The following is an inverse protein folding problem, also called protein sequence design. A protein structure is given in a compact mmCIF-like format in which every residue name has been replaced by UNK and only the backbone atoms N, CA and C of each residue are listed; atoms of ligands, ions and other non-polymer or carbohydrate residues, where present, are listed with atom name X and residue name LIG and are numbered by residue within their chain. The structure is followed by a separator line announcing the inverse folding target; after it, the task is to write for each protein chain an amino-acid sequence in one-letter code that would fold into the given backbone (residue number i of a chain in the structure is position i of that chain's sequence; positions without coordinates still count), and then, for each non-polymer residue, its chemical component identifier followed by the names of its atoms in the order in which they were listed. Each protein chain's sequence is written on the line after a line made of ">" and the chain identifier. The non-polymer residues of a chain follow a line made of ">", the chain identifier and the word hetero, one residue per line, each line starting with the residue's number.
data_IF_792361259574
#
_entry.id   IF_792361259574
#
_cell.length_a   1.000
_cell.length_b   1.000
_cell.length_c   1.000
_cell.angle_alpha   90.00
_cell.angle_beta   90.00
_cell.angle_gamma   90.00
#
_symmetry.space_group_name_H-M   'P 1'
#
loop_
_entity.id
_entity.type
_entity.pdbx_description
1 polymer ?
#
# COMPACT_ATOMS: atom_id res chain seq x y z
N UNK A 1 16.02 -0.85 6.94
CA UNK A 1 14.96 -1.50 6.21
C UNK A 1 13.75 -1.85 6.32
N UNK A 2 12.44 -1.34 5.28
CA UNK A 2 11.16 -1.90 5.30
C UNK A 2 11.39 -3.26 5.16
N UNK A 3 10.45 -3.98 6.33
CA UNK A 3 10.00 -5.39 5.70
C UNK A 3 9.37 -5.83 4.38
N UNK A 4 9.49 -6.96 4.20
CA UNK A 4 8.37 -7.66 2.98
C UNK A 4 6.98 -7.45 3.56
N UNK A 5 6.12 -6.96 2.56
CA UNK A 5 4.76 -7.45 2.47
C UNK A 5 4.44 -8.41 3.17
N UNK A 6 5.20 -9.27 2.19
CA UNK A 6 4.61 -11.28 2.84
C UNK A 6 5.07 -11.34 3.74
N UNK A 7 6.35 -11.15 4.71
CA UNK A 7 6.63 -11.37 6.15
C UNK A 7 5.69 -10.82 6.90
N UNK A 8 5.22 -9.26 6.83
CA UNK A 8 4.18 -8.77 7.97
C UNK A 8 2.77 -9.00 7.44
N UNK A 9 2.16 -9.80 6.45
CA UNK A 9 1.48 -10.73 6.60
C UNK A 9 1.30 -11.63 7.30
N UNK A 10 2.51 -12.39 7.27
CA UNK A 10 2.86 -13.75 8.07
C UNK A 10 2.86 -13.68 9.59
N UNK A 11 3.21 -12.12 10.26
CA UNK A 11 3.35 -12.06 10.85
C UNK A 11 1.81 -11.61 11.63
N UNK A 12 1.18 -10.61 11.11
CA UNK A 12 0.17 -10.36 11.43
C UNK A 12 -1.24 -12.05 11.39
N UNK A 13 -1.03 -12.57 10.28
CA UNK A 13 -2.06 -14.31 9.98
C UNK A 13 -1.54 -14.99 11.33
N UNK A 14 -0.38 -14.80 12.55
CA UNK A 14 0.07 -15.61 13.42
C UNK A 14 -0.30 -14.65 14.73
N UNK A 15 -0.77 -13.41 14.43
CA UNK A 15 -1.41 -12.80 15.49
C UNK A 15 -2.49 -13.33 16.55
N UNK A 16 -2.23 -13.24 17.54
CA UNK A 16 -3.59 -13.68 18.66
C UNK A 16 -4.80 -12.53 17.88
N UNK A 17 -4.68 -11.66 17.86
CA UNK A 17 -5.37 -10.34 17.66
C UNK A 17 -6.30 -10.47 16.53
N UNK A 18 -5.31 -11.17 15.40
CA UNK A 18 -5.87 -11.21 14.04
C UNK A 18 -6.90 -12.55 14.10
N UNK A 19 -6.30 -13.57 14.95
CA UNK A 19 -6.95 -14.57 15.30
C UNK A 19 -8.16 -14.08 15.91
N UNK A 20 -8.31 -13.60 16.82
CA UNK A 20 -9.43 -13.52 17.76
C UNK A 20 -10.83 -12.73 16.51
N UNK A 21 -10.04 -11.35 16.23
CA UNK A 21 -11.17 -10.49 14.99
C UNK A 21 -11.65 -11.78 13.62
N UNK A 22 -10.92 -12.44 13.03
CA UNK A 22 -10.85 -13.33 11.72
C UNK A 22 -12.00 -14.41 12.50
N UNK A 23 -12.26 -14.96 13.88
CA UNK A 23 -13.17 -15.80 13.92
C UNK A 23 -14.27 -15.15 13.98
N UNK A 24 -14.99 -13.49 14.39
CA UNK A 24 -15.82 -12.83 14.58
C UNK A 24 -16.14 -12.24 12.94
N UNK A 25 -15.47 -12.19 12.01
CA UNK A 25 -15.33 -11.52 10.77
C UNK A 25 -14.86 -12.74 10.09
N UNK A 26 -15.58 -13.38 9.14
CA UNK A 26 -15.29 -15.00 8.69
C UNK A 26 -15.13 -14.18 6.98
N UNK A 27 -15.98 -12.89 6.65
CA UNK A 27 -16.58 -13.04 5.35
C UNK A 27 -15.64 -12.33 4.63
N UNK A 28 -14.96 -11.35 5.88
CA UNK A 28 -13.98 -10.08 5.10
C UNK A 28 -13.05 -10.56 4.41
N UNK A 29 -12.50 -10.12 3.26
CA UNK A 29 -11.28 -10.54 2.65
C UNK A 29 -10.28 -9.37 2.52
N UNK A 30 -8.81 -9.95 2.34
CA UNK A 30 -7.75 -8.77 2.30
C UNK A 30 -8.08 -7.90 1.09
N UNK A 31 -8.23 -6.61 1.26
CA UNK A 31 -8.57 -5.80 0.68
C UNK A 31 -6.82 -4.87 -0.20
N UNK A 32 -6.20 -4.51 1.01
CA UNK A 32 -4.98 -3.59 0.43
C UNK A 32 -3.81 -4.04 1.56
N UNK A 33 -3.18 -3.37 0.99
CA UNK A 33 -1.85 -3.29 1.81
C UNK A 33 -0.57 -1.88 1.51
N UNK A 34 -0.41 -1.25 3.21
CA UNK A 34 -0.22 0.71 2.37
C UNK A 34 0.90 0.56 3.48
N UNK A 35 1.85 1.35 3.09
CA UNK A 35 2.88 1.32 3.83
C UNK A 35 3.45 3.25 3.22
N UNK A 36 3.85 4.13 4.50
CA UNK A 36 4.92 5.24 3.70
C UNK A 36 5.90 5.02 4.17
N UNK A 37 7.47 5.20 3.46
CA UNK A 37 8.22 5.30 3.20
C UNK A 37 9.03 6.62 3.43
N UNK A 38 9.89 7.18 4.31
CA UNK A 38 11.31 7.97 4.35
C UNK A 38 12.30 7.40 3.60
N UNK A 39 12.86 8.21 3.08
CA UNK A 39 14.75 8.00 2.24
C UNK A 39 15.70 9.15 3.79
N UNK A 40 16.51 7.76 4.17
CA UNK A 40 18.06 8.59 4.67
C UNK A 40 18.99 7.43 4.19
N UNK A 41 19.82 8.42 3.81
CA UNK A 41 21.19 7.63 3.68
C UNK A 41 21.38 6.98 2.67
N UNK A 42 20.16 6.99 1.60
CA UNK A 42 19.68 6.13 0.79
C UNK A 42 19.15 4.54 0.97
N UNK A 43 18.66 4.67 2.37
CA UNK A 43 17.68 3.53 2.55
C UNK A 43 16.55 3.90 2.87
N UNK A 44 15.32 2.99 2.04
CA UNK A 44 13.86 3.11 2.53
C UNK A 44 13.51 2.64 3.88
N UNK A 45 13.13 3.29 4.69
CA UNK A 45 12.54 3.21 6.02
C UNK A 45 11.27 3.68 6.38
N UNK A 46 10.52 2.60 7.09
CA UNK A 46 9.25 3.09 7.30
C UNK A 46 8.57 4.55 7.95
N UNK A 47 7.70 5.12 7.78
CA UNK A 47 7.66 6.44 8.30
C UNK A 47 6.46 6.51 9.67
N UNK A 48 6.88 5.64 10.39
CA UNK A 48 6.01 5.40 11.52
C UNK A 48 5.63 3.91 11.73
N UNK A 49 4.54 3.34 10.97
CA UNK A 49 3.86 2.23 10.86
C UNK A 49 4.45 1.23 9.44
N UNK A 50 5.33 0.29 10.11
CA UNK A 50 5.65 -0.41 8.98
C UNK A 50 4.85 -1.10 7.94
N UNK A 51 4.18 -1.39 8.10
CA UNK A 51 2.59 -1.47 7.31
C UNK A 51 1.02 -1.76 7.88
N UNK A 52 0.11 -1.03 6.94
CA UNK A 52 -1.42 -1.15 7.21
C UNK A 52 -1.90 -2.18 6.25
N UNK A 53 -2.51 -3.14 6.91
CA UNK A 53 -3.21 -4.22 6.49
C UNK A 53 -4.20 -4.19 6.44
N UNK A 54 -4.87 -4.37 5.44
CA UNK A 54 -6.70 -3.75 5.51
C UNK A 54 -7.68 -5.01 4.92
N UNK A 55 -8.65 -4.97 5.70
CA UNK A 55 -9.85 -6.07 5.40
C UNK A 55 -10.71 -5.24 5.49
N UNK A 56 -11.78 -5.71 4.51
CA UNK A 56 -12.43 -5.55 3.96
C UNK A 56 -13.80 -6.14 4.32
N UNK A 57 -14.81 -5.81 4.89
CA UNK A 57 -16.15 -6.57 5.45
C UNK A 57 -17.14 -5.87 4.30
N UNK A 58 -17.79 -6.76 3.03
CA UNK A 58 -18.59 -6.89 2.39
C UNK A 58 -19.91 -6.38 2.79
N UNK A 59 -20.44 -7.45 3.97
CA UNK A 59 -21.61 -7.66 4.52
C UNK A 59 -22.19 -6.04 5.43
N UNK A 60 -21.01 -5.59 5.85
CA UNK A 60 -21.00 -4.26 7.23
C UNK A 60 -20.67 -3.29 6.46
N UNK A 61 -20.02 -3.02 4.97
CA UNK A 61 -19.39 -1.98 4.30
C UNK A 61 -18.39 -0.83 5.34
N UNK A 62 -17.88 -1.68 6.05
CA UNK A 62 -16.16 -1.08 6.58
C UNK A 62 -15.40 -2.17 6.50
N UNK A 63 -14.08 -1.46 6.76
CA UNK A 63 -12.75 -1.70 6.66
C UNK A 63 -12.21 -1.60 8.07
N UNK A 64 -11.61 -3.35 7.99
CA UNK A 64 -10.64 -3.59 9.54
C UNK A 64 -9.04 -2.93 9.00
N UNK A 65 -8.45 -2.22 9.50
CA UNK A 65 -6.96 -1.76 9.20
C UNK A 65 -6.19 -2.53 10.21
N UNK A 66 -5.37 -3.09 9.90
CA UNK A 66 -4.08 -3.84 11.21
C UNK A 66 -2.89 -3.11 10.91
N UNK A 67 -2.00 -2.98 11.52
CA UNK A 67 -1.16 -1.60 11.63
C UNK A 67 -0.35 -2.68 12.54
N UNK A 68 0.93 -2.96 11.47
CA UNK A 68 1.77 -4.33 11.73
C UNK A 68 2.98 -3.54 12.08
N UNK A 69 3.80 -3.29 13.31
CA UNK A 69 5.38 -2.83 13.41
C UNK A 69 5.80 -3.91 14.13
N UNK A 70 6.57 -3.33 15.17
CA UNK A 70 7.28 -5.09 16.32
C UNK A 70 6.02 -4.80 17.23
N UNK A 71 4.98 -4.40 17.33
CA UNK A 71 3.39 -4.95 17.65
C UNK A 71 2.10 -4.95 16.86
N UNK A 72 1.25 -5.60 16.97
CA UNK A 72 -0.07 -5.43 15.53
C UNK A 72 -1.03 -4.70 16.43
N UNK A 73 -1.29 -3.31 15.81
CA UNK A 73 -2.34 -2.88 16.41
C UNK A 73 -3.92 -2.94 15.27
N UNK A 74 -4.85 -2.88 15.93
CA UNK A 74 -6.16 -3.25 15.03
C UNK A 74 -7.14 -2.31 15.44
N UNK A 75 -7.89 -1.46 14.01
CA UNK A 75 -8.47 -0.49 14.23
C UNK A 75 -9.46 -1.06 13.27
N UNK A 76 -10.74 -1.01 14.16
CA UNK A 76 -12.27 -1.93 13.97
C UNK A 76 -12.82 -0.82 13.19
N UNK A 77 -13.61 -1.03 11.84
CA UNK A 77 -15.01 -0.49 11.75
C UNK A 77 -14.74 1.30 10.83
N UNK A 78 -13.50 1.37 10.55
CA UNK A 78 -13.50 2.40 9.88
C UNK A 78 -14.33 2.48 8.77
N UNK A 79 -15.21 3.66 8.34
CA UNK A 79 -15.73 3.85 7.34
C UNK A 79 -15.53 4.26 5.95
N UNK A 80 -15.44 3.67 5.22
CA UNK A 80 -14.43 3.62 3.90
C UNK A 80 -14.78 5.21 3.12
N UNK A 81 -13.79 5.92 2.88
CA UNK A 81 -14.36 6.98 1.52
C UNK A 81 -14.43 6.31 0.39
N UNK A 82 -15.16 5.27 0.12
CA UNK A 82 -15.50 5.13 -1.27
C UNK A 82 -15.94 6.18 -2.12
N UNK A 83 -15.62 6.20 -3.34
CA UNK A 83 -15.70 6.17 -5.06
C UNK A 83 -16.47 5.18 -5.26
N UNK A 84 -18.19 5.76 -4.88
CA UNK A 84 -19.25 5.32 -5.27
C UNK A 84 -19.39 4.14 -6.34
N UNK A 85 -18.48 4.53 -7.79
CA UNK A 85 -18.65 4.21 -8.66
C UNK A 85 -17.78 2.62 -9.11
N UNK A 86 -16.48 2.57 -7.63
CA UNK A 86 -15.60 1.66 -7.91
C UNK A 86 -15.61 0.42 -6.48
N UNK A 87 -16.13 -0.81 -6.70
CA UNK A 87 -16.31 -1.62 -5.95
C UNK A 87 -14.80 -2.30 -5.47
N UNK A 88 -14.71 -2.13 -4.11
CA UNK A 88 -13.51 -3.07 -3.43
C UNK A 88 -13.43 -4.20 -4.08
N UNK A 89 -11.84 -4.63 -4.07
CA UNK A 89 -11.59 -6.09 -4.58
C UNK A 89 -10.54 -6.71 -3.51
N UNK A 90 -11.11 -7.68 -3.53
CA UNK A 90 -10.16 -8.77 -2.81
C UNK A 90 -8.81 -8.67 -3.63
N UNK A 91 -7.64 -8.15 -2.80
CA UNK A 91 -6.22 -8.30 -3.31
C UNK A 91 -5.80 -10.05 -2.78
N UNK A 92 -5.68 -10.76 -3.94
CA UNK A 92 -5.05 -11.90 -4.27
C UNK A 92 -3.37 -12.19 -3.92
N UNK A 93 -2.73 -12.23 -2.27
CA UNK A 93 -1.21 -12.31 -2.35
C UNK A 93 -0.67 -13.17 -3.68
N UNK A 94 -1.19 -14.03 -4.06
CA UNK A 94 -0.29 -15.14 -4.70
C UNK A 94 0.14 -13.89 -6.05
N UNK A 95 -0.66 -13.07 -6.63
CA UNK A 95 -0.03 -12.22 -7.53
C UNK A 95 1.10 -11.14 -7.44
N UNK A 96 1.15 -11.02 -6.61
CA UNK A 96 2.42 -9.85 -5.68
C UNK A 96 3.70 -10.58 -5.71
N UNK A 97 4.37 -10.90 -7.17
CA UNK A 97 5.36 -11.35 -7.09
C UNK A 97 6.37 -10.38 -7.15
N UNK A 98 6.33 -9.31 -7.57
CA UNK A 98 7.34 -8.16 -7.61
C UNK A 98 7.60 -7.57 -6.70
N UNK A 99 8.31 -7.36 -5.44
CA UNK A 99 8.48 -6.45 -4.41
C UNK A 99 7.99 -4.92 -4.70
N UNK A 100 7.84 -4.22 -3.47
CA UNK A 100 7.85 -2.62 -3.42
C UNK A 100 9.32 -2.47 -3.65
N UNK A 101 10.52 -2.68 -3.21
CA UNK A 101 11.24 -1.82 -3.41
C UNK A 101 12.04 -2.24 -4.75
N UNK A 102 11.60 -3.22 -5.45
CA UNK A 102 11.94 -3.24 -6.91
C UNK A 102 11.44 -2.33 -8.05
N UNK A 103 10.12 -2.09 -7.75
CA UNK A 103 9.21 -1.13 -8.06
C UNK A 103 9.89 -0.08 -8.00
N UNK A 104 10.22 0.49 -6.25
CA UNK A 104 11.01 2.12 -6.20
C UNK A 104 11.96 2.11 -7.13
N UNK A 105 12.87 1.05 -7.35
CA UNK A 105 14.28 1.19 -8.02
C UNK A 105 13.90 1.32 -9.64
N UNK A 106 12.80 0.95 -9.97
CA UNK A 106 12.72 0.82 -11.56
C UNK A 106 12.03 2.33 -11.80
N UNK A 107 11.20 2.63 -10.67
CA UNK A 107 11.09 4.75 -10.82
C UNK A 107 11.90 4.81 -10.65
N UNK A 108 12.58 4.87 -9.80
CA UNK A 108 14.30 5.97 -9.87
C UNK A 108 15.49 5.87 -10.84
N UNK A 109 15.22 4.79 -11.95
CA UNK A 109 16.10 4.14 -12.76
C UNK A 109 15.53 5.51 -14.06
N UNK A 110 13.98 5.39 -14.03
CA UNK A 110 12.97 5.84 -15.13
C UNK A 110 13.12 7.72 -15.17
N UNK A 111 12.99 8.15 -13.77
CA UNK A 111 12.85 9.27 -13.02
C UNK A 111 14.06 9.84 -12.12
N UNK A 112 15.37 10.00 -12.72
CA UNK A 112 16.27 10.49 -11.49
C UNK A 112 16.15 11.52 -11.33
N UNK A 113 15.44 12.52 -11.71
CA UNK A 113 15.61 14.23 -11.36
C UNK A 113 14.22 13.81 -10.41
N UNK A 114 13.31 12.92 -10.12
CA UNK A 114 12.31 12.72 -9.04
C UNK A 114 12.26 12.24 -8.53
N UNK A 115 13.60 12.96 -7.37
CA UNK A 115 14.17 12.23 -6.61
C UNK A 115 13.16 12.31 -4.87
N UNK A 116 12.15 10.95 -4.57
CA UNK A 116 11.37 10.92 -3.30
C UNK A 116 11.73 11.48 -2.52
N UNK A 117 10.86 12.63 -1.60
CA UNK A 117 11.11 12.74 0.35
C UNK A 117 10.21 11.68 0.87
N UNK A 118 9.01 11.08 0.05
CA UNK A 118 8.38 10.34 1.08
C UNK A 118 7.58 9.47 -0.44
N UNK A 119 7.60 8.15 -0.08
CA UNK A 119 6.82 7.35 -0.64
C UNK A 119 5.67 6.59 0.18
N UNK A 120 4.78 6.92 -1.09
CA UNK A 120 3.08 6.45 0.00
C UNK A 120 3.20 5.07 -0.86
N UNK A 121 2.96 3.99 -0.32
CA UNK A 121 2.68 2.72 -1.75
C UNK A 121 1.16 1.70 -0.82
N UNK A 122 0.95 1.43 -2.38
CA UNK A 122 -0.42 0.85 -1.87
C UNK A 122 -0.52 -0.52 -2.83
N UNK A 123 -0.72 -2.01 -2.32
CA UNK A 123 -0.79 -2.83 -2.69
C UNK A 123 -2.91 -3.11 -2.51
N UNK A 124 -3.24 -3.55 -4.43
CA UNK A 124 -4.39 -3.25 -4.44
C UNK A 124 -5.05 -3.86 -5.58
N UNK A 125 -6.18 -4.36 -5.68
CA UNK A 125 -6.55 -4.73 -6.78
C UNK A 125 -7.65 -3.61 -7.39
N UNK A 126 -7.27 -3.37 -8.94
CA UNK A 126 -7.92 -2.96 -9.75
C UNK A 126 -8.05 -2.75 -10.89
N UNK A 127 -8.96 -4.16 -10.63
CA UNK A 127 -9.31 -5.03 -12.32
C UNK A 127 -8.43 -5.66 -12.23
N UNK A 128 -6.03 -5.61 -11.95
CA UNK A 128 -5.44 -6.20 -11.95
C UNK A 128 -4.58 -5.73 -10.41
N UNK A 129 -4.10 -6.81 -9.84
CA UNK A 129 -3.49 -6.83 -8.81
C UNK A 129 -2.12 -5.44 -9.24
N UNK A 130 -1.90 -4.58 -8.19
CA UNK A 130 -0.74 -3.49 -8.65
C UNK A 130 -0.09 -2.57 -7.18
N UNK A 131 0.53 -2.40 -7.65
CA UNK A 131 1.53 -1.20 -6.56
C UNK A 131 1.32 -0.08 -7.20
N UNK A 132 0.35 0.73 -6.39
CA UNK A 132 0.30 2.02 -6.57
C UNK A 132 1.24 2.95 -5.28
N UNK A 133 2.14 3.68 -6.23
CA UNK A 133 3.15 4.23 -5.70
C UNK A 133 3.16 5.62 -6.02
N UNK A 134 3.13 6.82 -5.20
CA UNK A 134 3.27 8.28 -5.24
C UNK A 134 4.36 8.52 -4.59
N UNK A 135 5.30 9.39 -5.33
CA UNK A 135 6.53 10.19 -4.74
C UNK A 135 5.75 11.27 -4.61
N UNK A 136 6.69 12.06 -3.21
CA UNK A 136 6.31 13.41 -2.98
C UNK A 136 7.69 13.69 -3.13
N UNK A 137 8.08 14.26 -4.43
CA UNK A 137 9.29 14.90 -4.29
C UNK A 137 10.21 15.80 -3.88
N UNK A 138 11.34 15.74 -3.77
CA UNK A 138 12.03 17.05 -3.03
C UNK A 138 11.68 18.99 -4.42
N UNK A 139 11.54 18.45 -5.55
CA UNK A 139 11.11 19.49 -6.48
C UNK A 139 9.68 19.95 -6.14
N UNK A 140 9.16 19.16 -5.20
CA UNK A 140 7.58 19.94 -4.76
C UNK A 140 6.78 18.99 -6.25
N UNK A 141 6.97 18.26 -7.11
CA UNK A 141 5.77 17.18 -8.01
C UNK A 141 5.34 16.23 -7.17
N UNK A 142 4.51 15.59 -7.80
CA UNK A 142 3.60 14.83 -7.54
C UNK A 142 3.68 13.32 -8.53
N UNK A 143 4.57 12.42 -8.41
CA UNK A 143 4.58 11.31 -9.29
C UNK A 143 3.93 10.14 -8.85
N UNK A 144 2.83 9.87 -9.80
CA UNK A 144 2.49 8.65 -9.17
C UNK A 144 2.08 7.86 -10.37
N UNK A 145 2.43 6.55 -9.50
CA UNK A 145 2.96 5.12 -10.95
C UNK A 145 2.39 4.18 -10.32
N UNK A 146 1.21 3.56 -11.24
CA UNK A 146 1.03 2.03 -10.94
C UNK A 146 1.78 1.26 -11.92
N UNK A 147 2.10 -0.32 -10.85
CA UNK A 147 3.05 -1.20 -11.46
C UNK A 147 2.46 -2.24 -11.14
N UNK A 148 2.40 -3.18 -12.07
CA UNK A 148 1.49 -4.55 -12.53
C UNK A 148 2.29 -5.23 -11.10
N UNK A 149 1.67 -5.27 -9.91
CA UNK A 149 2.42 -6.65 -9.28
C UNK A 149 3.08 -7.99 -9.61
N UNK A 150 2.26 -8.34 -10.74
CA UNK A 150 2.72 -9.57 -10.85
C UNK A 150 4.20 -9.82 -12.09
N UNK A 151 4.09 -8.95 -12.93
CA UNK A 151 5.19 -8.86 -13.76
C UNK A 151 6.45 -7.23 -13.76
N UNK A 152 5.86 -6.65 -13.18
CA UNK A 152 6.66 -5.34 -12.65
C UNK A 152 6.47 -4.66 -13.39
N UNK A 153 5.64 -4.41 -14.83
CA UNK A 153 5.13 -3.21 -16.18
C UNK A 153 4.93 -2.06 -15.50
N UNK A 154 5.04 -0.96 -16.14
CA UNK A 154 3.92 -0.07 -15.88
C UNK A 154 3.00 0.08 -16.67
N UNK A 155 1.89 0.66 -15.94
CA UNK A 155 0.28 0.42 -16.30
C UNK A 155 0.11 1.78 -16.50
N UNK A 156 0.76 2.35 -15.17
CA UNK A 156 -0.09 3.94 -15.42
C UNK A 156 0.88 5.22 -15.11
N UNK A 157 1.15 6.28 -15.62
CA UNK A 157 2.43 7.37 -14.85
C UNK A 157 1.94 8.80 -15.41
N UNK A 158 2.01 9.30 -14.02
CA UNK A 158 1.60 10.93 -13.93
C UNK A 158 2.35 12.04 -13.12
N UNK A 159 2.83 12.65 -13.47
CA UNK A 159 3.50 13.39 -12.53
C UNK A 159 2.58 14.74 -12.75
N UNK A 160 2.68 15.74 -11.72
CA UNK A 160 1.86 17.07 -11.19
C UNK A 160 2.52 17.55 -10.52
N UNK A 161 2.18 18.93 -10.96
CA UNK A 161 3.31 20.30 -9.88
C UNK A 161 2.56 20.32 -8.49
N UNK A 162 2.80 20.64 -7.60
CA UNK A 162 1.97 20.50 -6.06
C UNK A 162 1.43 22.23 -6.53
N UNK A 163 1.98 22.80 -7.05
CA UNK A 163 1.29 24.17 -7.49
C UNK A 163 0.07 24.36 -7.95
N UNK A 164 0.68 23.69 -9.11
CA UNK A 164 -1.01 23.38 -9.40
C UNK A 164 -2.50 23.12 -8.84
N UNK A 165 -2.17 22.27 -8.36
CA UNK A 165 -3.34 21.99 -7.36
C UNK A 165 -3.77 23.10 -6.66
N UNK A 166 -3.34 24.15 -6.55
CA UNK A 166 -3.28 25.66 -5.66
C UNK A 166 -4.67 26.46 -6.70
N UNK A 167 -4.71 25.63 -8.03
CA UNK A 167 -5.86 26.79 -8.57
C UNK A 167 -7.13 26.14 -8.99
#
# INVERSE_FOLDING_TARGET
>A
MVKKFSASLKTLEKSEVFKKWRKKDKESYLASCFTILGIKNDEYLADGIEWQIDYYSPSKDVMTSFLVSDNVEIREGEKILKDETAPIKELNVNLVKVDLIECIEKIRKKYKEEYPEKIISIAQNLDKVVWNITFLTTSFNVLNVKIDAENGNFLSETIKSVIEFKK
#
